data_IF_528898809397
#
_entry.id   IF_528898809397
#
_cell.length_a   1.000
_cell.length_b   1.000
_cell.length_c   1.000
_cell.angle_alpha   90.00
_cell.angle_beta   90.00
_cell.angle_gamma   90.00
#
_symmetry.space_group_name_H-M   'P 1'
#
loop_
_entity.id
_entity.type
_entity.pdbx_description
1 polymer ?
#
# COMPACT_ATOMS: atom_id res chain seq x y z
N UNK A 1 17.78 -44.96 41.83
CA UNK A 1 18.47 -43.84 40.94
C UNK A 1 20.01 -44.39 41.41
N UNK A 2 20.45 -45.68 39.98
CA UNK A 2 21.98 -45.78 40.36
C UNK A 2 22.83 -44.29 40.02
N UNK A 3 24.21 -44.26 40.24
CA UNK A 3 25.17 -43.70 39.43
C UNK A 3 25.05 -42.87 38.25
N UNK A 4 24.85 -43.34 37.25
CA UNK A 4 24.91 -42.82 36.29
C UNK A 4 23.56 -42.65 35.92
N UNK A 5 22.42 -43.05 35.98
CA UNK A 5 21.21 -42.14 35.90
C UNK A 5 21.01 -40.74 36.68
N UNK A 6 21.99 -40.69 38.11
CA UNK A 6 21.83 -39.02 38.38
C UNK A 6 22.96 -38.41 37.63
N UNK A 7 23.95 -38.81 37.10
CA UNK A 7 24.79 -38.61 36.06
C UNK A 7 23.99 -37.87 35.11
N UNK A 8 23.55 -38.95 34.27
CA UNK A 8 22.62 -38.12 32.91
C UNK A 8 21.61 -37.29 33.31
N UNK A 9 20.50 -37.35 34.54
CA UNK A 9 19.67 -36.26 34.84
C UNK A 9 20.47 -34.93 35.34
N UNK A 10 21.71 -35.07 36.04
CA UNK A 10 22.25 -34.03 35.88
C UNK A 10 22.98 -33.13 34.99
N UNK A 11 23.20 -34.13 34.10
CA UNK A 11 23.60 -33.75 32.35
C UNK A 11 22.88 -33.15 31.82
N UNK A 12 21.27 -33.85 31.74
CA UNK A 12 20.07 -32.75 30.95
C UNK A 12 19.66 -31.83 31.63
N UNK A 13 19.81 -31.79 32.95
CA UNK A 13 19.55 -30.83 33.75
C UNK A 13 20.29 -29.35 33.22
N UNK A 14 21.85 -29.62 33.70
CA UNK A 14 22.52 -28.58 32.76
C UNK A 14 22.73 -28.56 31.18
N UNK A 15 22.02 -29.00 30.34
CA UNK A 15 21.55 -29.11 28.82
C UNK A 15 20.94 -27.98 29.13
N UNK A 16 19.73 -28.18 30.09
CA UNK A 16 18.35 -27.31 29.53
C UNK A 16 18.74 -26.04 30.03
N UNK A 17 19.19 -25.70 31.21
CA UNK A 17 19.88 -24.26 31.84
C UNK A 17 20.02 -23.66 31.11
N UNK A 18 21.54 -24.31 30.55
CA UNK A 18 22.49 -23.54 29.02
C UNK A 18 21.22 -23.21 27.76
N UNK A 19 20.44 -23.93 27.60
CA UNK A 19 19.50 -23.80 26.36
C UNK A 19 18.16 -22.89 27.02
N UNK A 20 17.83 -22.50 28.33
CA UNK A 20 17.33 -21.31 28.77
C UNK A 20 18.03 -19.89 28.63
N UNK A 21 19.14 -20.64 29.04
CA UNK A 21 20.24 -18.78 29.13
C UNK A 21 20.49 -18.90 27.58
N UNK A 22 20.76 -20.21 26.57
CA UNK A 22 20.80 -19.69 25.38
C UNK A 22 19.34 -19.26 24.33
N UNK A 23 18.16 -19.22 24.90
CA UNK A 23 17.16 -18.70 24.76
C UNK A 23 16.99 -17.86 25.37
N UNK A 24 17.02 -16.70 26.13
CA UNK A 24 17.13 -15.48 26.49
C UNK A 24 18.15 -14.63 25.90
N UNK A 25 19.34 -15.47 25.57
CA UNK A 25 20.25 -14.42 24.96
C UNK A 25 19.46 -14.31 23.20
N UNK A 26 18.73 -15.12 22.58
CA UNK A 26 18.25 -15.20 21.44
C UNK A 26 17.27 -14.46 21.58
N UNK A 27 16.03 -14.06 22.77
CA UNK A 27 15.56 -12.89 22.50
C UNK A 27 15.82 -11.39 22.13
N UNK A 28 17.17 -10.97 22.25
CA UNK A 28 17.88 -10.22 22.66
C UNK A 28 18.48 -10.15 21.00
N UNK A 29 18.60 -11.05 20.05
CA UNK A 29 18.90 -10.99 19.12
C UNK A 29 17.46 -10.94 18.01
N UNK A 30 16.34 -11.07 18.59
CA UNK A 30 15.05 -10.63 17.24
C UNK A 30 15.60 -9.10 17.10
N UNK A 31 14.78 -9.30 15.45
CA UNK A 31 15.37 -8.07 14.63
C UNK A 31 16.66 -7.51 14.86
N UNK A 32 17.51 -8.51 15.03
CA UNK A 32 19.46 -7.77 14.83
C UNK A 32 19.46 -7.71 13.72
N UNK A 33 19.43 -9.16 13.09
CA UNK A 33 19.77 -9.83 11.76
C UNK A 33 18.47 -9.06 10.45
N UNK A 34 19.58 -8.26 10.14
CA UNK A 34 18.30 -7.77 8.92
C UNK A 34 18.44 -8.68 7.28
N UNK A 35 19.26 -9.79 7.32
CA UNK A 35 18.98 -10.87 7.04
C UNK A 35 17.92 -11.56 7.04
N UNK A 36 16.97 -11.59 8.31
CA UNK A 36 16.00 -12.38 8.70
C UNK A 36 14.77 -11.98 8.62
N UNK A 37 13.83 -12.00 7.93
CA UNK A 37 12.25 -12.07 7.83
C UNK A 37 11.72 -12.65 8.94
N UNK A 38 10.27 -12.65 9.15
CA UNK A 38 9.90 -12.98 9.84
C UNK A 38 8.46 -12.95 9.41
N UNK A 39 7.44 -14.29 9.06
CA UNK A 39 6.73 -14.55 8.31
C UNK A 39 5.89 -14.93 8.62
N UNK A 40 4.29 -14.93 8.62
CA UNK A 40 3.18 -15.43 9.17
C UNK A 40 1.95 -15.39 8.24
N UNK A 41 1.45 -16.15 7.52
CA UNK A 41 0.16 -16.23 7.06
C UNK A 41 -1.16 -15.49 8.14
N UNK A 42 -1.97 -14.80 7.41
CA UNK A 42 -3.42 -14.19 7.99
C UNK A 42 -4.31 -14.43 7.43
N UNK A 43 -5.72 -14.57 7.85
CA UNK A 43 -6.84 -14.40 6.90
C UNK A 43 -7.56 -13.17 7.25
N UNK A 44 -8.09 -12.49 6.46
CA UNK A 44 -8.25 -11.36 6.70
C UNK A 44 -10.46 -11.57 6.45
N UNK A 45 -10.91 -11.20 8.00
CA UNK A 45 -12.12 -11.50 8.45
C UNK A 45 -13.39 -11.09 7.77
N UNK A 46 -13.41 -10.44 6.76
CA UNK A 46 -14.49 -9.77 5.72
C UNK A 46 -14.11 -10.39 4.72
N UNK A 47 -12.93 -10.67 4.10
CA UNK A 47 -12.67 -11.28 2.35
C UNK A 47 -12.92 -12.82 2.80
N UNK A 48 -11.91 -13.16 3.72
CA UNK A 48 -11.78 -14.40 3.69
C UNK A 48 -10.34 -14.69 3.24
N UNK A 49 -9.84 -13.99 2.65
CA UNK A 49 -8.17 -13.63 1.44
C UNK A 49 -7.38 -14.44 2.33
N UNK A 50 -6.09 -14.84 1.93
CA UNK A 50 -5.01 -15.41 3.13
C UNK A 50 -4.39 -14.12 2.72
N UNK A 51 -3.51 -13.64 3.50
CA UNK A 51 -2.92 -12.29 3.38
C UNK A 51 -1.15 -12.54 3.84
N UNK A 52 -0.14 -12.46 3.99
CA UNK A 52 1.02 -12.76 4.16
C UNK A 52 1.65 -11.69 5.05
N UNK A 53 1.67 -11.64 6.17
CA UNK A 53 2.85 -10.13 6.49
C UNK A 53 3.99 -10.69 6.94
N UNK A 54 5.02 -9.86 6.22
CA UNK A 54 6.50 -10.28 6.73
C UNK A 54 7.43 -8.98 7.77
N UNK A 55 7.26 -9.31 8.49
CA UNK A 55 8.77 -8.14 8.96
C UNK A 55 9.85 -8.64 9.30
N UNK A 56 10.41 -7.20 8.90
CA UNK A 56 12.16 -7.66 8.68
C UNK A 56 12.59 -5.72 9.68
N UNK A 57 14.16 -6.47 10.03
CA UNK A 57 15.02 -5.22 10.13
C UNK A 57 15.19 -4.57 8.99
N UNK A 58 15.17 -2.92 8.86
CA UNK A 58 15.29 -2.07 7.66
C UNK A 58 16.35 -1.49 8.07
N UNK A 59 16.88 -0.28 9.35
CA UNK A 59 18.02 -0.17 9.61
C UNK A 59 18.32 -0.40 11.16
N UNK A 60 18.99 0.50 11.93
CA UNK A 60 19.23 0.33 13.24
C UNK A 60 18.22 0.80 14.49
N UNK A 61 17.33 1.08 13.26
CA UNK A 61 16.08 2.08 14.06
C UNK A 61 15.12 1.81 13.42
N UNK A 62 15.10 1.03 12.57
CA UNK A 62 13.23 0.73 11.95
C UNK A 62 13.12 -0.91 11.41
N UNK A 63 12.06 -1.29 11.64
CA UNK A 63 11.27 -2.01 11.12
C UNK A 63 10.83 -1.99 9.73
N UNK A 64 10.44 -3.12 8.62
CA UNK A 64 9.52 -3.21 8.04
C UNK A 64 8.79 -4.40 7.53
N UNK A 65 7.57 -3.30 7.22
CA UNK A 65 6.02 -4.75 7.12
C UNK A 65 5.57 -4.71 6.18
N UNK A 66 6.02 -6.04 5.15
CA UNK A 66 4.96 -6.15 4.05
C UNK A 66 4.41 -6.87 4.12
N UNK A 67 3.28 -6.84 3.16
CA UNK A 67 2.30 -7.36 3.40
C UNK A 67 2.16 -8.42 1.69
N UNK A 68 1.59 -9.49 1.47
CA UNK A 68 1.50 -10.20 0.45
C UNK A 68 0.93 -9.31 -0.55
N UNK A 69 -0.21 -8.32 -0.28
CA UNK A 69 -1.26 -7.46 -0.68
C UNK A 69 -0.65 -6.25 -1.21
N UNK A 70 0.76 -6.64 -1.09
CA UNK A 70 1.62 -5.15 -1.57
C UNK A 70 2.14 -4.16 -0.48
N UNK A 71 1.27 -3.56 0.33
CA UNK A 71 1.43 -3.04 1.51
C UNK A 71 2.68 -2.74 2.14
N UNK A 72 3.41 -1.92 2.13
CA UNK A 72 4.62 -1.99 3.01
C UNK A 72 4.43 -0.63 4.00
N UNK A 73 4.98 -1.40 5.27
CA UNK A 73 5.15 -0.23 6.39
C UNK A 73 6.21 -0.17 7.11
N UNK A 74 6.54 1.42 7.66
CA UNK A 74 7.86 1.38 8.32
C UNK A 74 7.42 1.83 9.84
N UNK A 75 7.99 1.00 10.67
CA UNK A 75 7.90 0.95 12.67
C UNK A 75 9.46 1.23 12.98
N UNK A 76 9.15 2.62 14.30
CA UNK A 76 10.63 2.28 15.09
C UNK A 76 10.49 1.33 15.79
N UNK A 77 11.86 0.63 15.67
CA UNK A 77 12.00 -0.65 16.79
C UNK A 77 11.70 0.13 18.41
N UNK A 78 11.29 -0.24 18.36
CA UNK A 78 9.93 -0.08 20.28
C UNK A 78 10.89 -1.32 21.39
N UNK A 79 11.35 -1.15 22.33
CA UNK A 79 11.15 -1.85 23.36
C UNK A 79 10.07 -2.21 24.15
N UNK A 80 8.58 -2.10 23.60
CA UNK A 80 6.97 -2.38 24.06
C UNK A 80 7.45 -4.18 24.23
N UNK A 81 6.81 -4.57 25.05
CA UNK A 81 6.89 -6.11 25.02
C UNK A 81 5.34 -6.52 26.12
N UNK A 82 4.51 -7.25 25.20
CA UNK A 82 3.42 -7.56 25.86
C UNK A 82 3.52 -9.31 26.20
N UNK A 83 3.28 -9.57 27.57
CA UNK A 83 3.96 -11.39 27.84
C UNK A 83 5.28 -11.74 26.79
N UNK A 84 6.51 -10.86 26.86
CA UNK A 84 7.24 -11.12 26.32
C UNK A 84 7.96 -11.25 25.04
N UNK A 85 6.56 -11.00 24.23
CA UNK A 85 6.32 -10.67 22.91
C UNK A 85 7.18 -9.47 22.43
N UNK A 86 7.33 -8.97 21.66
CA UNK A 86 7.78 -7.81 20.75
C UNK A 86 6.53 -7.51 20.06
N UNK A 87 5.74 -6.10 20.34
CA UNK A 87 4.82 -5.33 19.69
C UNK A 87 5.16 -4.93 18.58
N UNK A 88 4.22 -5.04 17.83
CA UNK A 88 4.64 -3.92 16.37
C UNK A 88 3.19 -3.77 16.00
N UNK A 89 2.87 -2.42 15.99
CA UNK A 89 1.54 -1.93 15.74
C UNK A 89 1.40 -1.47 13.92
N UNK A 90 0.06 -1.81 14.04
CA UNK A 90 0.03 -1.75 12.19
C UNK A 90 -1.10 -0.43 12.22
N UNK A 91 -0.55 0.27 10.98
CA UNK A 91 -1.05 1.82 10.89
C UNK A 91 -2.36 1.78 11.15
N UNK A 92 -2.76 2.76 11.06
CA UNK A 92 -4.60 3.35 11.15
C UNK A 92 -5.48 2.44 12.17
N UNK A 93 -5.13 2.05 13.12
CA UNK A 93 -5.81 1.36 14.36
C UNK A 93 -6.35 0.00 13.81
N UNK A 94 -5.39 -0.62 12.84
CA UNK A 94 -5.43 -1.94 12.49
C UNK A 94 -4.77 -2.72 12.97
N UNK A 95 -4.25 -2.78 13.87
CA UNK A 95 -4.16 -4.27 15.21
C UNK A 95 -2.46 -4.09 15.24
N UNK A 96 -2.12 -4.86 16.23
CA UNK A 96 -0.73 -5.03 17.01
C UNK A 96 -0.37 -6.52 16.62
N UNK A 97 0.93 -7.10 15.65
CA UNK A 97 1.28 -7.79 15.69
C UNK A 97 2.43 -8.42 16.94
N UNK A 98 2.24 -9.46 17.50
CA UNK A 98 3.55 -10.00 18.63
C UNK A 98 4.29 -10.76 17.54
N UNK A 99 5.47 -10.84 17.95
CA UNK A 99 6.85 -11.63 17.88
C UNK A 99 7.90 -11.72 19.03
N UNK A 100 7.25 -13.33 18.79
CA UNK A 100 7.49 -14.04 19.75
C UNK A 100 8.80 -15.04 20.13
N UNK A 101 9.97 -14.91 20.64
CA UNK A 101 11.04 -15.99 20.74
C UNK A 101 10.14 -17.48 21.44
N UNK A 102 10.84 -18.35 21.05
CA UNK A 102 10.55 -19.91 21.81
C UNK A 102 11.69 -19.20 22.62
N UNK A 103 11.13 -19.78 24.23
CA UNK A 103 12.39 -20.61 25.18
C UNK A 103 13.06 -21.72 24.63
N UNK A 104 12.32 -22.56 23.53
CA UNK A 104 13.32 -23.63 23.38
C UNK A 104 14.62 -23.18 21.81
N UNK A 105 15.52 -23.72 22.05
CA UNK A 105 16.38 -23.34 21.48
C UNK A 105 16.58 -24.09 19.60
N UNK A 106 15.37 -24.73 19.95
CA UNK A 106 15.72 -25.73 18.39
C UNK A 106 14.22 -24.95 17.71
N UNK A 107 13.83 -23.97 18.20
CA UNK A 107 12.40 -23.34 17.60
C UNK A 107 12.09 -21.86 17.57
N UNK A 108 12.57 -21.62 16.11
CA UNK A 108 12.77 -20.45 15.74
C UNK A 108 11.41 -19.41 16.86
N UNK A 109 11.70 -18.01 15.98
CA UNK A 109 10.66 -17.20 16.73
C UNK A 109 9.37 -17.25 15.93
N UNK A 110 7.98 -16.84 16.00
CA UNK A 110 6.83 -16.76 15.82
C UNK A 110 6.08 -15.56 16.21
N UNK A 111 5.75 -15.26 14.41
CA UNK A 111 4.93 -13.80 14.38
C UNK A 111 3.73 -14.27 14.15
N UNK A 112 2.53 -13.54 15.09
CA UNK A 112 1.36 -13.73 14.93
C UNK A 112 0.28 -11.87 15.00
N UNK A 113 -0.98 -12.12 14.94
CA UNK A 113 -1.90 -11.30 14.85
C UNK A 113 -2.14 -11.03 16.52
N UNK A 114 -2.04 -10.00 17.57
CA UNK A 114 -2.00 -10.06 18.55
C UNK A 114 -3.38 -9.99 18.68
N UNK A 115 -3.73 -8.69 17.95
CA UNK A 115 -4.79 -7.80 18.10
C UNK A 115 -5.44 -7.61 16.84
N UNK A 116 -6.39 -7.39 16.18
CA UNK A 116 -6.82 -7.14 15.31
C UNK A 116 -8.20 -6.83 14.62
N UNK A 117 -9.06 -6.58 14.13
CA UNK A 117 -10.49 -6.41 13.05
C UNK A 117 -10.31 -6.67 12.11
N UNK A 118 -9.58 -6.47 11.57
CA UNK A 118 -9.56 -7.25 9.85
C UNK A 118 -8.63 -8.16 9.90
N UNK A 119 -7.60 -8.62 10.56
CA UNK A 119 -6.77 -10.02 10.33
C UNK A 119 -7.33 -11.17 11.40
N UNK A 120 -6.66 -12.24 10.88
CA UNK A 120 -6.30 -13.40 12.34
C UNK A 120 -5.50 -13.92 11.42
N UNK A 121 -4.54 -14.55 12.46
CA UNK A 121 -3.47 -15.63 12.80
C UNK A 121 -3.80 -16.89 11.50
N UNK A 122 -3.52 -17.65 10.79
CA UNK A 122 -3.72 -18.49 10.19
C UNK A 122 -2.56 -19.57 10.89
N UNK A 123 -3.50 -20.71 12.20
CA UNK A 123 -2.19 -21.69 12.68
C UNK A 123 -0.88 -22.36 12.03
N UNK A 124 0.05 -22.14 13.07
CA UNK A 124 1.18 -23.11 12.63
C UNK A 124 1.84 -22.67 11.12
N UNK A 125 1.48 -21.09 10.49
CA UNK A 125 1.98 -20.62 8.81
C UNK A 125 3.19 -19.94 9.55
N UNK A 126 3.83 -19.76 10.68
CA UNK A 126 4.72 -18.58 10.80
C UNK A 126 5.87 -19.21 11.04
N UNK A 127 6.88 -18.70 9.92
CA UNK A 127 8.14 -18.69 9.28
C UNK A 127 9.26 -17.76 10.04
N UNK A 128 10.55 -18.43 9.57
CA UNK A 128 11.71 -17.53 9.78
C UNK A 128 11.93 -17.74 8.18
N UNK A 129 12.24 -16.62 7.55
CA UNK A 129 13.14 -17.06 6.30
C UNK A 129 14.05 -15.80 6.08
N UNK A 130 14.91 -16.46 5.23
CA UNK A 130 16.36 -16.08 5.06
C UNK A 130 16.28 -14.56 3.56
N UNK A 131 16.63 -13.19 3.62
CA UNK A 131 16.19 -12.35 2.59
C UNK A 131 17.61 -12.17 2.08
N UNK A 132 17.77 -12.39 0.80
CA UNK A 132 19.14 -12.25 -0.23
C UNK A 132 19.33 -10.81 -0.74
N UNK A 133 18.33 -10.24 0.04
CA UNK A 133 19.05 -8.57 -0.15
C UNK A 133 18.30 -8.12 1.17
N UNK A 134 19.00 -7.51 2.05
CA UNK A 134 18.49 -7.61 3.83
C UNK A 134 17.39 -6.11 3.19
N UNK A 135 18.06 -5.35 2.10
CA UNK A 135 18.04 -3.96 1.97
C UNK A 135 17.23 -3.74 0.38
N UNK A 136 16.38 -4.87 -0.14
CA UNK A 136 16.07 -4.52 -1.58
C UNK A 136 14.78 -2.73 -1.44
N UNK A 137 14.83 -1.82 -0.41
CA UNK A 137 14.12 -0.87 -0.58
C UNK A 137 15.45 0.37 0.19
N UNK A 138 15.62 1.22 -0.85
CA UNK A 138 16.27 1.95 -0.65
C UNK A 138 15.67 3.43 0.93
N UNK A 139 16.61 3.92 1.09
CA UNK A 139 16.47 4.55 2.40
C UNK A 139 15.23 5.42 1.68
N UNK A 140 14.93 5.38 0.82
CA UNK A 140 13.40 6.67 -0.07
C UNK A 140 12.16 5.76 0.07
N UNK A 141 12.41 4.72 0.45
CA UNK A 141 10.86 3.75 0.54
C UNK A 141 10.62 3.88 2.08
N UNK A 142 11.19 4.68 3.13
CA UNK A 142 10.51 5.03 4.26
C UNK A 142 10.77 6.22 4.94
N UNK A 143 9.46 7.17 4.84
CA UNK A 143 9.35 8.58 5.20
C UNK A 143 10.76 9.31 5.24
N UNK A 144 10.71 10.67 5.11
CA UNK A 144 11.98 11.32 4.97
C UNK A 144 11.58 11.84 6.48
N UNK A 145 10.61 11.88 6.79
CA UNK A 145 10.37 12.59 8.37
C UNK A 145 10.72 11.04 9.14
N UNK A 146 11.81 10.82 10.40
CA UNK A 146 11.43 9.95 10.85
C UNK A 146 10.12 9.78 11.78
N UNK A 147 9.76 8.58 11.53
CA UNK A 147 8.61 8.35 12.72
C UNK A 147 8.43 8.96 14.11
N UNK A 148 7.77 9.75 14.01
CA UNK A 148 7.88 10.13 15.58
C UNK A 148 7.45 8.91 16.36
N UNK A 149 7.76 8.49 17.83
CA UNK A 149 7.71 7.08 18.74
C UNK A 149 6.39 7.24 18.39
N UNK A 150 6.24 5.53 18.32
CA UNK A 150 4.98 4.93 18.11
C UNK A 150 3.98 5.22 17.28
N UNK A 151 4.49 5.52 16.17
CA UNK A 151 3.63 5.49 14.48
C UNK A 151 4.41 4.53 13.42
N UNK A 152 3.72 3.33 13.36
CA UNK A 152 3.81 2.44 11.86
C UNK A 152 3.28 3.93 10.68
N UNK A 153 4.16 3.94 9.80
CA UNK A 153 3.54 4.42 8.92
C UNK A 153 3.42 4.03 7.22
N UNK A 154 2.51 4.04 6.50
CA UNK A 154 2.73 3.69 5.39
C UNK A 154 3.34 4.10 4.60
N UNK A 155 4.29 3.47 3.51
CA UNK A 155 5.50 3.59 2.86
C UNK A 155 4.96 4.25 1.69
N UNK A 156 5.39 5.69 1.30
CA UNK A 156 5.71 6.29 -0.32
C UNK A 156 6.65 5.32 -0.83
N UNK A 157 5.93 4.82 -2.27
CA UNK A 157 7.07 4.09 -3.25
C UNK A 157 7.89 5.34 -4.10
N UNK A 158 9.16 5.02 -3.49
CA UNK A 158 10.10 6.25 -4.28
C UNK A 158 10.35 5.59 -5.64
N UNK A 159 9.69 5.77 -6.56
CA UNK A 159 10.07 5.31 -7.85
C UNK A 159 10.59 6.56 -8.59
N UNK A 160 11.08 6.20 -9.53
CA UNK A 160 11.74 7.50 -10.41
C UNK A 160 10.75 7.70 -11.43
N UNK A 161 10.29 9.00 -12.57
CA UNK A 161 9.65 9.66 -13.04
C UNK A 161 9.13 8.42 -14.56
N UNK A 162 10.25 7.82 -14.63
CA UNK A 162 10.45 7.02 -15.82
C UNK A 162 9.57 5.46 -15.60
N UNK A 163 9.77 4.79 -14.27
CA UNK A 163 9.15 4.12 -13.40
C UNK A 163 7.80 4.11 -13.27
N UNK A 164 7.17 5.28 -12.89
CA UNK A 164 6.01 5.70 -12.56
C UNK A 164 5.11 5.62 -13.99
N UNK A 165 5.76 5.95 -14.77
CA UNK A 165 4.98 5.92 -16.26
C UNK A 165 5.23 4.62 -16.68
N UNK A 166 6.21 3.66 -16.30
CA UNK A 166 6.05 2.35 -16.63
C UNK A 166 4.50 1.47 -16.35
N UNK A 167 4.86 1.64 -15.05
CA UNK A 167 3.91 1.67 -14.24
C UNK A 167 2.35 1.66 -14.27
N UNK A 168 1.89 3.03 -14.85
CA UNK A 168 0.51 3.88 -15.47
C UNK A 168 0.67 3.05 -16.54
N UNK A 169 1.30 3.06 -17.84
CA UNK A 169 1.28 2.50 -18.72
C UNK A 169 0.83 1.21 -18.48
N UNK A 170 1.76 0.24 -17.83
CA UNK A 170 1.55 -1.29 -17.69
C UNK A 170 -0.21 -1.55 -17.29
N UNK A 171 -0.49 -0.74 -16.07
CA UNK A 171 -2.13 -0.75 -15.73
C UNK A 171 -2.96 -0.30 -16.71
N UNK A 172 -2.98 0.92 -17.19
CA UNK A 172 -3.82 0.71 -18.55
C UNK A 172 -3.60 -0.03 -19.22
N UNK A 173 -2.82 -0.59 -19.71
CA UNK A 173 -2.87 -1.59 -20.71
C UNK A 173 -3.63 -2.72 -20.44
N UNK A 174 -3.61 -3.27 -18.93
CA UNK A 174 -3.61 -4.67 -18.50
C UNK A 174 -5.72 -4.22 -18.45
N UNK A 175 -6.00 -3.15 -17.73
CA UNK A 175 -7.30 -2.67 -17.49
C UNK A 175 -7.87 -2.67 -18.85
N UNK A 176 -7.70 -2.29 -19.91
CA UNK A 176 -8.23 -2.00 -21.44
C UNK A 176 -8.14 -3.75 -21.78
N UNK A 177 -7.12 -4.65 -21.47
CA UNK A 177 -7.43 -6.26 -21.70
C UNK A 177 -8.54 -6.75 -20.79
N UNK A 178 -8.58 -6.71 -19.79
CA UNK A 178 -9.05 -7.11 -18.63
C UNK A 178 -10.61 -7.18 -18.94
N UNK A 179 -11.22 -7.88 -17.47
CA UNK A 179 -12.61 -7.98 -17.60
C UNK A 179 -13.73 -6.85 -17.67
N UNK A 180 -12.83 -5.60 -16.86
CA UNK A 180 -13.83 -4.48 -16.71
C UNK A 180 -13.52 -3.57 -18.02
N UNK A 181 -12.47 -3.61 -18.77
CA UNK A 181 -12.33 -2.94 -20.32
C UNK A 181 -12.64 -3.48 -21.30
N UNK A 182 -12.87 -4.96 -21.81
CA UNK A 182 -12.85 -5.87 -22.83
C UNK A 182 -14.22 -5.30 -23.79
N UNK A 183 -14.93 -5.01 -23.18
CA UNK A 183 -16.57 -4.67 -23.62
C UNK A 183 -16.66 -2.91 -23.41
N UNK A 184 -15.40 -2.23 -22.79
CA UNK A 184 -15.95 -0.77 -22.42
C UNK A 184 -14.73 0.05 -23.22
N UNK A 185 -14.85 1.51 -23.03
CA UNK A 185 -14.03 2.68 -23.33
C UNK A 185 -13.06 2.62 -22.13
N UNK A 186 -12.00 2.37 -21.92
CA UNK A 186 -10.46 2.95 -21.05
C UNK A 186 -10.32 4.04 -21.12
N UNK A 187 -9.99 5.38 -20.67
CA UNK A 187 -9.66 6.63 -20.70
C UNK A 187 -8.44 6.72 -19.48
N UNK A 188 -7.33 7.16 -19.56
CA UNK A 188 -6.17 7.48 -19.01
C UNK A 188 -6.33 9.20 -18.64
N UNK A 189 -6.08 9.56 -17.35
CA UNK A 189 -6.30 11.15 -16.98
C UNK A 189 -6.06 11.50 -15.81
N UNK A 190 -6.94 12.96 -15.52
CA UNK A 190 -6.55 13.48 -14.16
C UNK A 190 -7.87 12.97 -13.23
N UNK A 191 -7.76 13.27 -12.00
CA UNK A 191 -8.60 13.13 -10.74
C UNK A 191 -10.18 12.91 -11.41
N UNK A 192 -10.12 14.38 -11.52
CA UNK A 192 -11.25 15.50 -11.99
C UNK A 192 -11.13 16.07 -13.29
N UNK A 193 -11.02 15.47 -14.27
CA UNK A 193 -11.24 15.59 -15.71
C UNK A 193 -12.96 16.21 -16.29
N UNK A 194 -13.77 15.85 -15.53
CA UNK A 194 -14.98 15.90 -15.71
C UNK A 194 -15.23 17.79 -15.47
N UNK A 195 -14.76 18.45 -14.52
CA UNK A 195 -14.96 19.88 -14.06
C UNK A 195 -13.95 20.64 -14.96
N UNK A 196 -14.27 21.14 -15.90
CA UNK A 196 -13.15 22.43 -16.63
C UNK A 196 -13.43 23.80 -15.52
N UNK A 197 -12.02 23.63 -14.70
CA UNK A 197 -12.03 24.86 -13.95
C UNK A 197 -11.31 26.34 -14.47
N UNK A 198 -11.47 27.04 -15.28
CA UNK A 198 -10.62 27.63 -15.81
C UNK A 198 -10.61 29.01 -15.41
N UNK A 199 -9.10 29.61 -14.93
CA UNK A 199 -9.33 30.97 -14.19
C UNK A 199 -9.24 30.59 -12.76
N UNK A 200 -10.17 29.77 -11.97
CA UNK A 200 -10.09 29.54 -10.80
C UNK A 200 -8.94 29.33 -9.96
N UNK A 201 -8.59 29.90 -8.76
CA UNK A 201 -7.92 29.64 -7.86
C UNK A 201 -7.63 27.87 -7.52
N UNK A 202 -6.22 28.17 -7.62
CA UNK A 202 -6.41 26.21 -6.96
C UNK A 202 -7.13 26.02 -5.47
N UNK A 203 -7.44 24.54 -5.69
CA UNK A 203 -7.78 23.96 -4.37
C UNK A 203 -7.92 22.33 -4.77
N UNK A 204 -7.55 22.23 -3.23
CA UNK A 204 -7.13 20.63 -2.69
C UNK A 204 -8.20 19.74 -2.97
N UNK A 205 -8.02 18.46 -3.52
CA UNK A 205 -8.68 17.50 -4.30
C UNK A 205 -8.24 16.60 -3.18
N UNK A 206 -8.95 15.65 -2.53
CA UNK A 206 -8.56 14.64 -1.67
C UNK A 206 -9.57 13.49 -1.47
N UNK A 207 -9.82 12.49 -1.56
CA UNK A 207 -10.81 11.45 -1.23
C UNK A 207 -10.26 10.95 0.10
N UNK A 208 -11.87 9.59 0.71
CA UNK A 208 -11.19 9.09 1.87
C UNK A 208 -11.82 7.71 1.18
N UNK A 209 -10.90 6.63 2.04
CA UNK A 209 -10.99 5.09 1.90
C UNK A 209 -10.87 5.05 3.46
N UNK A 210 -12.15 4.51 4.25
CA UNK A 210 -12.10 4.24 5.66
C UNK A 210 -11.08 5.18 6.45
N UNK A 211 -10.35 5.06 7.68
CA UNK A 211 -9.41 6.11 8.17
C UNK A 211 -8.50 6.75 6.55
N UNK A 212 -8.15 6.46 6.46
CA UNK A 212 -7.33 6.88 5.29
C UNK A 212 -7.51 8.25 4.39
N UNK A 213 -7.23 9.29 4.24
CA UNK A 213 -7.38 10.72 3.45
C UNK A 213 -6.13 10.53 2.43
N UNK A 214 -6.31 10.58 0.99
CA UNK A 214 -5.57 10.57 0.13
C UNK A 214 -5.51 11.46 -0.79
N UNK A 215 -4.72 12.83 -0.97
CA UNK A 215 -4.46 13.67 -1.80
C UNK A 215 -4.53 13.41 -3.21
N UNK A 216 -5.29 13.43 -4.05
CA UNK A 216 -5.52 13.27 -5.44
C UNK A 216 -5.28 14.72 -6.44
N UNK A 217 -4.73 15.70 -6.06
CA UNK A 217 -4.31 16.73 -7.11
C UNK A 217 -4.75 17.93 -6.78
N UNK A 218 -4.64 18.93 -7.33
CA UNK A 218 -5.34 20.46 -7.27
C UNK A 218 -6.73 20.54 -8.66
N UNK A 219 -8.04 20.94 -8.14
CA UNK A 219 -8.59 21.83 -9.12
C UNK A 219 -8.61 22.85 -9.42
N UNK A 220 -8.62 23.65 -10.22
CA UNK A 220 -8.15 25.12 -10.95
C UNK A 220 -6.74 25.05 -11.62
N UNK A 221 -6.79 26.21 -12.20
CA UNK A 221 -5.64 26.42 -13.12
C UNK A 221 -4.50 27.97 -12.50
N UNK A 222 -4.95 28.41 -11.66
CA UNK A 222 -4.59 29.66 -10.73
C UNK A 222 -3.98 29.35 -10.04
N UNK A 223 -2.66 29.54 -9.73
CA UNK A 223 -1.65 29.19 -9.05
C UNK A 223 -1.56 29.89 -7.61
N UNK A 224 -1.99 31.34 -7.67
CA UNK A 224 -2.84 32.50 -6.98
C UNK A 224 -3.06 31.96 -5.23
N UNK A 225 -2.75 32.39 -4.14
CA UNK A 225 -3.01 31.68 -2.92
C UNK A 225 -2.33 30.29 -2.83
N UNK A 226 -1.72 29.55 -3.92
CA UNK A 226 -0.96 27.81 -3.43
C UNK A 226 -0.14 28.48 -1.92
N UNK A 227 0.94 29.06 -1.59
CA UNK A 227 1.48 29.08 -0.39
C UNK A 227 0.35 28.63 0.64
N UNK A 228 -0.79 29.04 0.35
CA UNK A 228 -1.43 28.91 1.95
C UNK A 228 -1.86 27.31 1.80
N UNK A 229 -1.82 26.61 0.83
CA UNK A 229 -2.05 24.93 0.45
C UNK A 229 -0.64 24.27 0.99
N UNK A 230 0.54 24.74 0.62
CA UNK A 230 1.53 23.95 0.35
C UNK A 230 1.73 23.65 1.78
N UNK A 231 1.41 24.17 2.92
CA UNK A 231 1.56 23.31 4.59
C UNK A 231 0.34 22.17 4.26
N UNK A 232 -0.86 22.15 3.77
CA UNK A 232 -1.97 21.61 4.02
C UNK A 232 -1.67 20.00 2.99
N UNK A 233 -0.99 20.56 1.94
CA UNK A 233 -0.42 19.32 0.87
C UNK A 233 0.37 18.58 1.16
N UNK A 234 1.51 18.98 2.19
CA UNK A 234 2.50 18.34 3.06
C UNK A 234 2.14 17.64 3.62
N UNK A 235 0.95 17.33 4.39
CA UNK A 235 0.57 17.10 5.65
C UNK A 235 0.18 15.84 4.88
N UNK A 236 -0.11 15.23 3.93
CA UNK A 236 -0.76 14.39 3.36
C UNK A 236 0.06 13.05 3.46
N UNK A 237 0.02 11.83 4.24
CA UNK A 237 0.80 10.78 4.14
C UNK A 237 0.37 10.30 2.94
N UNK A 238 -0.38 10.31 2.43
CA UNK A 238 -0.49 9.07 0.83
C UNK A 238 -1.39 10.32 -0.24
N UNK A 239 -0.84 10.00 -1.17
CA UNK A 239 -0.97 10.61 -2.33
C UNK A 239 -1.44 9.98 -3.71
N UNK A 240 -1.88 10.17 -5.21
CA UNK A 240 -1.77 9.19 -6.12
C UNK A 240 -0.07 9.56 -6.47
N UNK A 241 0.05 8.21 -7.74
CA UNK A 241 1.52 7.76 -7.60
C UNK A 241 2.44 8.69 -8.09
N UNK A 242 1.89 9.96 -8.93
CA UNK A 242 2.79 10.85 -9.59
C UNK A 242 3.08 11.69 -9.54
N UNK A 243 2.12 12.11 -8.28
CA UNK A 243 2.39 13.50 -7.73
C UNK A 243 3.37 13.90 -6.52
N UNK A 244 3.85 14.95 -7.32
CA UNK A 244 4.96 15.38 -6.61
C UNK A 244 5.09 16.52 -5.28
N UNK A 245 4.59 15.72 -4.44
CA UNK A 245 4.10 17.09 -2.97
C UNK A 245 5.10 17.96 -2.44
N UNK A 246 6.50 18.03 -3.21
CA UNK A 246 7.16 19.03 -2.90
C UNK A 246 7.36 19.95 -4.39
N UNK A 247 6.47 20.06 -5.26
CA UNK A 247 6.56 20.36 -6.63
C UNK A 247 6.37 22.16 -5.79
N UNK A 248 5.90 23.12 -6.98
CA UNK A 248 5.63 24.33 -6.94
C UNK A 248 4.85 24.82 -8.38
N UNK A 249 4.85 23.97 -9.48
CA UNK A 249 4.09 23.94 -10.42
C UNK A 249 2.46 23.26 -10.37
N UNK A 250 1.61 23.79 -11.25
CA UNK A 250 0.40 23.10 -11.49
C UNK A 250 0.69 21.52 -11.80
N UNK A 251 1.57 21.30 -13.22
CA UNK A 251 1.78 20.17 -13.33
C UNK A 251 2.66 19.38 -12.12
N UNK A 252 3.37 19.51 -11.33
CA UNK A 252 3.74 18.62 -10.09
C UNK A 252 2.02 18.24 -9.22
N UNK A 253 1.25 18.83 -9.38
CA UNK A 253 -0.26 18.37 -8.62
C UNK A 253 -1.14 17.61 -9.69
N UNK A 254 -0.92 17.49 -10.64
CA UNK A 254 -1.75 16.83 -11.91
C UNK A 254 -1.56 15.45 -11.94
N UNK A 255 -2.53 14.35 -11.84
CA UNK A 255 -2.10 12.90 -12.06
C UNK A 255 -2.16 12.55 -13.19
N UNK A 256 -1.50 11.42 -13.63
CA UNK A 256 -1.68 10.77 -14.80
C UNK A 256 -2.17 9.02 -14.56
N UNK A 257 -2.24 9.11 -13.02
CA UNK A 257 -2.26 7.56 -12.50
C UNK A 257 -3.80 7.58 -12.26
N UNK A 258 -4.72 8.03 -12.78
CA UNK A 258 -6.24 8.20 -13.01
C UNK A 258 -6.79 7.57 -14.25
N UNK A 259 -7.87 6.03 -13.96
CA UNK A 259 -8.37 5.75 -15.31
C UNK A 259 -9.91 5.59 -14.80
N UNK A 260 -10.49 5.90 -16.28
CA UNK A 260 -12.05 6.28 -16.35
C UNK A 260 -12.43 5.14 -17.26
N UNK A 261 -13.46 4.06 -16.93
CA UNK A 261 -14.03 2.94 -17.35
C UNK A 261 -15.49 2.87 -17.65
N UNK A 262 -15.82 2.97 -19.20
CA UNK A 262 -17.47 3.43 -19.19
C UNK A 262 -17.77 2.41 -20.26
N UNK A 263 -18.96 2.43 -20.55
CA UNK A 263 -19.73 1.99 -21.86
C UNK A 263 -19.81 3.08 -22.35
N UNK A 264 -19.80 2.67 -24.21
CA UNK A 264 -20.30 4.03 -25.26
C UNK A 264 -20.54 2.88 -26.39
N UNK A 265 -21.47 3.03 -27.27
CA UNK A 265 -21.78 2.75 -28.27
C UNK A 265 -20.72 1.98 -29.33
N UNK A 266 -19.21 2.86 -29.01
CA UNK A 266 -18.15 2.51 -29.50
C UNK A 266 -17.99 1.85 -29.49
N UNK A 267 -18.31 0.86 -28.27
CA UNK A 267 -17.49 -0.47 -28.32
C UNK A 267 -16.28 -0.20 -27.47
N UNK A 268 -15.23 -1.23 -27.46
CA UNK A 268 -14.05 -1.28 -27.24
C UNK A 268 -12.62 -0.48 -27.68
N UNK A 269 -12.38 0.69 -26.68
CA UNK A 269 -11.38 1.48 -27.07
C UNK A 269 -10.37 1.90 -25.92
N UNK A 270 -9.07 2.40 -26.41
CA UNK A 270 -8.46 2.41 -24.96
C UNK A 270 -8.06 4.27 -25.61
N UNK A 271 -8.30 5.11 -24.69
CA UNK A 271 -7.85 6.46 -24.97
C UNK A 271 -6.88 6.68 -23.55
N UNK A 272 -5.38 7.00 -24.31
CA UNK A 272 -4.36 7.73 -23.53
C UNK A 272 -4.01 8.70 -22.93
N UNK A 273 -5.46 9.71 -23.59
CA UNK A 273 -4.96 10.82 -22.28
C UNK A 273 -6.86 11.70 -22.82
N UNK A 274 -7.05 12.43 -21.91
CA UNK A 274 -8.49 12.94 -22.45
C UNK A 274 -8.38 13.57 -23.09
N UNK A 275 -7.65 14.52 -23.69
CA UNK A 275 -7.55 14.93 -25.08
C UNK A 275 -7.90 14.32 -26.82
N UNK A 276 -7.02 13.13 -26.29
CA UNK A 276 -7.57 12.18 -27.67
C UNK A 276 -8.86 11.84 -27.31
N UNK A 277 -9.94 11.18 -26.26
CA UNK A 277 -10.88 11.18 -25.88
C UNK A 277 -12.28 12.19 -26.80
N UNK A 278 -11.41 13.58 -26.43
CA UNK A 278 -12.63 14.78 -26.56
C UNK A 278 -12.61 14.66 -28.02
N UNK A 279 -11.25 14.84 -29.01
CA UNK A 279 -10.88 14.70 -30.22
C UNK A 279 -11.49 13.92 -31.17
N UNK A 280 -11.57 12.34 -30.67
CA UNK A 280 -12.63 11.49 -31.09
C UNK A 280 -13.87 11.45 -31.11
N UNK A 281 -14.31 11.59 -29.51
CA UNK A 281 -16.17 11.60 -28.96
C UNK A 281 -17.05 13.03 -29.04
N UNK A 282 -16.35 14.12 -29.81
CA UNK A 282 -16.87 15.61 -30.04
C UNK A 282 -18.10 15.92 -29.28
N UNK A 283 -17.08 15.94 -28.36
CA UNK A 283 -18.32 16.71 -27.16
C UNK A 283 -18.47 18.21 -26.87
N UNK A 284 -20.03 18.73 -26.62
CA UNK A 284 -19.71 20.52 -26.03
C UNK A 284 -19.47 19.99 -24.19
N UNK A 285 -19.99 18.94 -22.95
CA UNK A 285 -18.93 19.06 -22.24
C UNK A 285 -19.11 17.66 -21.54
N UNK A 286 -18.56 17.64 -20.47
CA UNK A 286 -18.41 16.41 -19.67
C UNK A 286 -20.23 15.82 -19.12
N UNK A 287 -20.82 16.70 -18.50
CA UNK A 287 -22.46 16.74 -17.97
C UNK A 287 -23.02 16.37 -18.90
N UNK A 288 -23.37 16.82 -20.60
CA UNK A 288 -24.01 16.77 -21.71
C UNK A 288 -23.46 15.09 -22.08
N UNK A 289 -21.48 14.72 -21.98
CA UNK A 289 -21.53 13.57 -22.85
C UNK A 289 -21.96 12.52 -21.44
N UNK A 290 -21.44 12.56 -20.68
CA UNK A 290 -22.21 11.31 -19.60
C UNK A 290 -23.74 11.43 -19.52
N UNK A 291 -24.54 12.31 -19.72
CA UNK A 291 -26.31 12.40 -19.71
C UNK A 291 -26.79 11.52 -21.09
N UNK A 292 -26.12 11.66 -22.13
CA UNK A 292 -26.80 11.50 -22.81
C UNK A 292 -26.12 10.40 -24.07
N UNK A 293 -24.68 10.08 -23.81
CA UNK A 293 -23.72 9.03 -24.65
C UNK A 293 -23.24 7.78 -23.65
N UNK A 294 -23.10 7.70 -22.33
CA UNK A 294 -22.34 6.99 -21.75
C UNK A 294 -23.81 6.14 -21.35
N UNK A 295 -23.50 4.21 -21.31
CA UNK A 295 -25.08 4.24 -21.04
C UNK A 295 -24.71 4.10 -19.55
N UNK A 296 -25.80 4.39 -19.19
CA UNK A 296 -26.01 4.18 -17.25
C UNK A 296 -26.88 3.14 -17.09
N UNK A 297 -26.73 2.34 -17.58
CA UNK A 297 -27.52 0.75 -17.04
C UNK A 297 -26.18 0.11 -16.75
N UNK A 298 -24.82 0.20 -17.06
CA UNK A 298 -23.78 -0.62 -17.12
C UNK A 298 -23.10 0.30 -15.85
N UNK A 299 -21.99 0.16 -15.40
CA UNK A 299 -21.09 0.29 -13.79
C UNK A 299 -19.77 1.73 -14.98
N UNK A 300 -20.21 2.53 -14.31
CA UNK A 300 -19.26 3.77 -15.21
C UNK A 300 -18.40 3.75 -13.42
N UNK A 301 -16.82 3.51 -13.50
CA UNK A 301 -15.80 3.33 -13.02
C UNK A 301 -14.31 4.09 -12.68
N UNK A 302 -14.18 4.79 -11.43
CA UNK A 302 -12.52 5.76 -11.65
C UNK A 302 -11.87 4.12 -11.13
N UNK A 303 -10.92 4.70 -11.70
CA UNK A 303 -9.52 3.75 -10.56
C UNK A 303 -8.71 4.68 -10.53
N UNK A 304 -7.66 5.00 -9.62
CA UNK A 304 -6.26 5.54 -8.99
C UNK A 304 -5.60 4.44 -8.20
N UNK A 305 -4.00 4.98 -8.57
CA UNK A 305 -3.09 4.09 -8.44
C UNK A 305 -2.25 5.13 -7.80
N UNK A 306 -2.50 4.89 -6.20
CA UNK A 306 -1.61 5.75 -5.02
C UNK A 306 0.16 5.13 -4.49
N UNK A 307 0.40 6.26 -4.14
CA UNK A 307 1.72 6.11 -3.88
C UNK A 307 1.84 5.40 -2.17
N UNK A 308 1.46 4.25 -2.02
CA UNK A 308 1.34 3.75 -0.88
C UNK A 308 1.04 1.93 -1.19
N UNK A 309 0.96 2.03 -2.48
CA UNK A 309 1.10 0.02 -3.18
C UNK A 309 -0.30 -0.01 -3.12
N UNK A 310 -1.58 0.62 -3.40
CA UNK A 310 -2.76 0.43 -3.52
C UNK A 310 -3.23 1.27 -4.78
N UNK A 311 -4.62 0.36 -5.35
CA UNK A 311 -5.68 1.05 -5.92
C UNK A 311 -6.98 1.10 -5.63
N UNK A 312 -7.42 2.55 -5.50
CA UNK A 312 -8.67 2.56 -4.84
C UNK A 312 -9.02 2.50 -6.65
N UNK A 313 -10.93 2.43 -6.16
CA UNK A 313 -11.66 2.86 -7.19
C UNK A 313 -12.83 3.17 -6.25
N UNK A 314 -13.65 4.26 -7.48
CA UNK A 314 -15.39 4.55 -7.50
C UNK A 314 -16.08 3.99 -8.00
N UNK A 315 -17.40 3.94 -7.77
CA UNK A 315 -18.57 3.51 -9.04
C UNK A 315 -19.20 4.95 -9.26
N UNK A 316 -20.02 4.70 -10.48
CA UNK A 316 -20.83 5.72 -10.74
C UNK A 316 -20.29 7.07 -10.87
N UNK A 317 -19.06 7.06 -11.58
CA UNK A 317 -18.40 8.29 -11.59
C UNK A 317 -18.53 8.87 -12.99
N UNK A 318 -19.08 10.04 -12.61
CA UNK A 318 -19.69 11.27 -14.02
C UNK A 318 -20.91 11.19 -14.24
N UNK A 319 -21.75 10.02 -13.43
CA UNK A 319 -23.15 9.61 -13.70
C UNK A 319 -23.71 10.44 -12.10
N UNK A 320 -22.80 10.20 -11.24
CA UNK A 320 -23.32 11.13 -9.71
C UNK A 320 -22.54 12.25 -9.30
N UNK A 321 -23.35 13.19 -8.78
CA UNK A 321 -22.51 14.49 -8.00
C UNK A 321 -21.19 14.60 -7.12
N UNK A 322 -21.48 12.70 -6.81
CA UNK A 322 -20.17 12.70 -5.43
C UNK A 322 -20.33 11.31 -5.08
N UNK A 323 -18.72 10.69 -5.36
CA UNK A 323 -18.77 9.18 -5.30
C UNK A 323 -17.95 8.83 -3.85
N UNK A 324 -18.01 8.15 -4.00
CA UNK A 324 -17.29 7.17 -2.55
C UNK A 324 -16.14 6.02 -3.14
N UNK A 325 -14.82 6.25 -2.85
CA UNK A 325 -13.77 5.19 -3.08
C UNK A 325 -13.63 4.09 -1.65
N UNK A 326 -13.36 2.93 -2.56
CA UNK A 326 -12.87 2.04 -1.65
C UNK A 326 -11.39 1.06 -2.29
N UNK A 327 -11.31 0.23 -1.38
CA UNK A 327 -10.03 -0.27 -2.10
C UNK A 327 -10.74 -1.22 -3.08
N UNK A 328 -9.28 -1.08 -4.32
CA UNK A 328 -9.96 -2.40 -5.10
C UNK A 328 -9.93 -3.48 -5.33
N UNK A 329 -10.70 -4.12 -6.07
CA UNK A 329 -10.30 -5.74 -5.96
C UNK A 329 -9.29 -6.51 -5.68
N UNK A 330 -9.01 -7.47 -4.97
CA UNK A 330 -7.90 -8.42 -5.01
C UNK A 330 -6.53 -8.22 -6.20
N UNK A 331 -7.80 -8.74 -7.50
CA UNK A 331 -6.60 -9.00 -8.59
C UNK A 331 -6.23 -8.03 -9.07
N UNK A 332 -6.66 -6.84 -8.68
CA UNK A 332 -6.49 -5.56 -9.39
C UNK A 332 -4.95 -5.27 -8.70
N UNK A 333 -5.19 -4.94 -6.87
CA UNK A 333 -3.92 -5.09 -5.90
C UNK A 333 -2.80 -5.64 -6.60
N UNK A 334 -2.86 -7.16 -7.01
CA UNK A 334 -1.69 -7.94 -7.33
C UNK A 334 -1.27 -7.65 -8.57
N UNK A 335 -2.18 -7.37 -9.74
CA UNK A 335 -1.41 -6.99 -11.00
C UNK A 335 -0.84 -5.06 -10.70
N UNK A 336 -0.66 -4.01 -9.83
CA UNK A 336 -0.42 -3.07 -9.75
C UNK A 336 0.46 -3.31 -8.80
N UNK A 337 0.64 -4.45 -7.82
CA UNK A 337 2.12 -4.49 -7.24
C UNK A 337 2.78 -5.23 -7.71
N UNK A 338 2.54 -6.45 -9.04
CA UNK A 338 3.50 -6.95 -9.96
C UNK A 338 3.85 -5.55 -10.71
N UNK A 339 3.47 -4.91 -11.16
CA UNK A 339 4.04 -3.63 -12.25
C UNK A 339 5.45 -3.55 -11.07
N UNK A 340 4.67 -2.43 -10.30
CA UNK A 340 5.48 -1.55 -8.97
C UNK A 340 6.95 -2.77 -8.68
N UNK A 341 6.92 -3.77 -9.08
CA UNK A 341 7.79 -5.07 -8.70
C UNK A 341 9.08 -4.65 -9.61
N UNK A 342 8.47 -4.90 -11.03
CA UNK A 342 9.22 -4.74 -12.32
C UNK A 342 9.80 -3.54 -12.26
N UNK A 343 8.98 -2.80 -11.82
CA UNK A 343 9.51 -1.37 -12.71
C UNK A 343 10.76 -1.06 -11.29
N UNK A 344 11.01 -1.49 -10.45
CA UNK A 344 12.10 -0.97 -9.67
C UNK A 344 13.39 -1.87 -9.89
N UNK A 345 13.51 -3.15 -10.74
CA UNK A 345 14.56 -3.99 -11.50
C UNK A 345 15.38 -2.78 -12.43
N UNK A 346 14.89 -1.76 -13.14
CA UNK A 346 15.51 -1.00 -14.37
C UNK A 346 15.98 0.22 -13.77
#
# INVERSE_FOLDING_TARGET
MSKHQKLLASLLLLAFFLGLLAGRYRQQLILKDPAKAYQVTTEDKQTGEEVIFQVQRFDDQRIKIQLSTGEVFASQITDKRENGAWVIELPDNGGKLALQQSLLPWKEAQLGILTSEKYRTVDNTSKVVMVSEPNSLETNDLTENQPKSETTVRTKLNLNAKAIDQVIEGFGKWLYDSSYGRDAVVVRGSFNDLSESIGEPVSVQAFKVDNLTVFAGLSGDDMTGFDNLDHQIQSYSTSLLDLNLKGKTLADFQTKAAFRVYYHPSGHHYYASVKEEKERLVRTSYADFYQNQVDDQEDSLHFVLANNGRVYYAKEYGLVGSVTYTEAPSEMQSVYNDLLGKAKTD
#
